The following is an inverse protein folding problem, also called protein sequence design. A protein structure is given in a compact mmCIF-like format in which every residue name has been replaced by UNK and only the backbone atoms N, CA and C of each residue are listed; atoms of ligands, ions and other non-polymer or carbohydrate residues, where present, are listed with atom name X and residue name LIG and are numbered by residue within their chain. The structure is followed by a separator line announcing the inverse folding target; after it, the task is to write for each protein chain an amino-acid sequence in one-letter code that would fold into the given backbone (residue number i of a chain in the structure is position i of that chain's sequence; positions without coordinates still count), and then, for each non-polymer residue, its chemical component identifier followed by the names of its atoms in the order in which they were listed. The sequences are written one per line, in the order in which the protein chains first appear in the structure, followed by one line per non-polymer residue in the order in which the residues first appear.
data_IF_103970390837
#
_entry.id   IF_103970390837
#
_cell.length_a   1.000
_cell.length_b   1.000
_cell.length_c   1.000
_cell.angle_alpha   90.00
_cell.angle_beta   90.00
_cell.angle_gamma   90.00
#
_symmetry.space_group_name_H-M   'P 1'
#
loop_
_entity.id
_entity.type
_entity.pdbx_description
1 polymer ?
#
# COMPACT_ATOMS: atom_id res chain seq x y z
N UNK A 1 -26.78 -59.24 -12.06
CA UNK A 1 -27.30 -58.10 -12.22
C UNK A 1 -26.81 -56.86 -10.86
N UNK A 2 -26.98 -57.10 -9.64
CA UNK A 2 -26.64 -56.22 -8.39
C UNK A 2 -24.82 -55.90 -8.76
N UNK A 3 -24.42 -57.08 -8.78
CA UNK A 3 -22.40 -56.60 -8.89
C UNK A 3 -22.47 -55.82 -10.13
N UNK A 4 -22.59 -55.62 -11.31
CA UNK A 4 -22.52 -54.58 -12.64
C UNK A 4 -22.80 -52.94 -11.86
N UNK A 5 -24.42 -53.19 -11.27
CA UNK A 5 -25.01 -52.04 -10.86
C UNK A 5 -23.31 -50.92 -9.62
N UNK A 6 -23.11 -51.48 -8.68
CA UNK A 6 -21.85 -51.62 -7.74
C UNK A 6 -20.86 -50.98 -8.19
N UNK A 7 -20.14 -51.47 -9.76
CA UNK A 7 -18.86 -50.95 -10.68
C UNK A 7 -19.69 -49.69 -10.75
N UNK A 8 -20.41 -49.76 -11.61
CA UNK A 8 -20.99 -48.13 -12.16
C UNK A 8 -21.03 -47.21 -11.16
N UNK A 9 -21.39 -47.85 -9.88
CA UNK A 9 -21.58 -46.22 -9.16
C UNK A 9 -20.14 -45.89 -8.41
N UNK A 10 -19.33 -47.26 -8.31
CA UNK A 10 -18.24 -46.61 -7.84
C UNK A 10 -17.13 -46.07 -9.00
N UNK A 11 -17.59 -46.33 -10.25
CA UNK A 11 -16.45 -45.67 -11.54
C UNK A 11 -17.31 -44.31 -11.77
N UNK A 12 -18.59 -43.92 -11.21
CA UNK A 12 -18.88 -42.43 -11.18
C UNK A 12 -18.53 -41.58 -9.49
N UNK A 13 -18.57 -42.24 -8.81
CA UNK A 13 -17.81 -41.79 -7.75
C UNK A 13 -16.31 -41.23 -7.66
N UNK A 14 -15.64 -41.76 -8.41
CA UNK A 14 -13.97 -41.59 -8.90
C UNK A 14 -13.89 -40.72 -9.98
N UNK A 15 -14.94 -40.46 -10.92
CA UNK A 15 -15.17 -39.57 -11.81
C UNK A 15 -15.15 -38.12 -11.20
N UNK A 16 -16.67 -38.23 -10.30
CA UNK A 16 -16.85 -36.74 -9.74
C UNK A 16 -15.74 -36.15 -8.80
N UNK A 17 -15.03 -37.20 -7.97
CA UNK A 17 -13.75 -37.34 -7.03
C UNK A 17 -12.76 -36.19 -7.83
N UNK A 18 -12.56 -36.53 -8.95
CA UNK A 18 -11.40 -37.24 -10.08
C UNK A 18 -11.66 -35.14 -10.66
N UNK A 19 -12.97 -34.97 -10.79
CA UNK A 19 -12.86 -33.74 -11.44
C UNK A 19 -13.16 -32.52 -10.67
N UNK A 20 -14.12 -33.12 -9.27
CA UNK A 20 -14.17 -31.76 -8.45
C UNK A 20 -12.92 -31.02 -8.02
N UNK A 21 -11.57 -31.73 -8.44
CA UNK A 21 -10.37 -31.27 -8.02
C UNK A 21 -9.94 -29.78 -8.81
N UNK A 22 -10.72 -29.07 -8.78
CA UNK A 22 -10.38 -27.63 -9.97
C UNK A 22 -9.33 -26.93 -9.02
N UNK A 23 -7.62 -27.08 -9.45
CA UNK A 23 -6.66 -25.98 -9.08
C UNK A 23 -7.19 -24.96 -9.12
N UNK A 24 -8.04 -24.35 -9.39
CA UNK A 24 -8.30 -23.18 -9.55
C UNK A 24 -9.31 -21.81 -8.47
N UNK A 25 -9.01 -22.72 -7.37
CA UNK A 25 -9.36 -21.84 -5.94
C UNK A 25 -8.57 -20.65 -6.05
N UNK A 26 -7.32 -20.02 -6.27
CA UNK A 26 -6.79 -18.83 -6.08
C UNK A 26 -7.89 -18.25 -7.26
N UNK A 27 -7.80 -18.37 -8.85
CA UNK A 27 -8.35 -17.80 -9.50
C UNK A 27 -10.13 -17.68 -9.64
N UNK A 28 -10.76 -18.41 -9.01
CA UNK A 28 -12.14 -18.18 -8.20
C UNK A 28 -12.12 -17.53 -7.29
N UNK A 29 -11.48 -17.79 -6.25
CA UNK A 29 -11.31 -16.85 -4.74
C UNK A 29 -9.75 -15.91 -5.09
N UNK A 30 -10.55 -14.48 -5.07
CA UNK A 30 -9.61 -13.20 -5.06
C UNK A 30 -8.47 -13.40 -3.33
N UNK A 31 -7.69 -13.77 -3.13
CA UNK A 31 -6.71 -13.58 -1.67
C UNK A 31 -7.53 -12.04 -1.71
N UNK A 32 -7.89 -11.96 -0.43
CA UNK A 32 -8.04 -10.22 -0.33
C UNK A 32 -6.78 -9.57 0.51
N UNK A 33 -5.83 -10.52 0.76
CA UNK A 33 -4.17 -9.78 1.06
C UNK A 33 -3.89 -8.92 -0.48
N UNK A 34 -3.94 -9.83 -1.68
CA UNK A 34 -3.67 -9.28 -3.03
C UNK A 34 -4.49 -8.43 -3.34
N UNK A 35 -4.35 -6.63 -3.60
CA UNK A 35 -4.75 -5.33 -3.77
C UNK A 35 -4.29 -5.71 -5.34
N UNK A 36 -5.35 -6.36 -6.19
CA UNK A 36 -4.94 -5.77 -7.79
C UNK A 36 -5.36 -4.48 -8.47
N UNK A 37 -6.47 -3.98 -8.15
CA UNK A 37 -7.39 -3.17 -8.69
C UNK A 37 -7.45 -2.29 -7.06
N UNK A 38 -6.63 -1.12 -7.13
CA UNK A 38 -6.95 -0.08 -5.73
C UNK A 38 -7.40 0.98 -6.11
N UNK A 39 -8.41 1.48 -5.26
CA UNK A 39 -9.22 2.43 -5.88
C UNK A 39 -8.35 3.92 -5.75
N UNK A 40 -8.13 4.56 -6.81
CA UNK A 40 -7.36 5.27 -6.89
C UNK A 40 -7.80 6.62 -5.56
N UNK A 41 -9.28 7.02 -5.66
CA UNK A 41 -9.50 7.96 -4.61
C UNK A 41 -9.18 7.52 -2.77
N UNK A 42 -9.40 6.37 -2.90
CA UNK A 42 -8.90 5.59 -1.67
C UNK A 42 -6.99 5.50 -1.37
N UNK A 43 -6.27 5.59 -2.58
CA UNK A 43 -5.19 5.54 -2.91
C UNK A 43 -4.65 6.86 -2.72
N UNK A 44 -5.59 8.15 -2.99
CA UNK A 44 -5.05 9.16 -2.31
C UNK A 44 -5.16 9.89 -1.26
N UNK A 45 -6.09 9.32 -0.86
CA UNK A 45 -7.00 9.96 1.08
C UNK A 45 -6.35 9.35 1.46
N UNK A 46 -5.12 8.39 1.85
CA UNK A 46 -4.56 7.37 2.51
C UNK A 46 -3.25 7.98 1.98
N UNK A 47 -2.95 8.59 1.09
CA UNK A 47 -1.46 9.23 0.98
C UNK A 47 -1.33 10.62 1.50
N UNK A 48 -2.40 11.26 1.78
CA UNK A 48 -2.76 12.40 2.29
C UNK A 48 -3.19 12.23 3.64
N UNK A 49 -3.49 11.18 4.34
CA UNK A 49 -3.65 10.76 5.59
C UNK A 49 -1.87 10.50 6.25
N UNK A 50 -1.89 9.61 5.29
CA UNK A 50 -0.12 9.72 5.86
C UNK A 50 0.58 11.10 6.05
N UNK A 51 0.78 11.53 5.25
CA UNK A 51 1.33 12.86 5.10
C UNK A 51 1.20 13.87 6.14
N UNK A 52 -0.39 13.73 6.80
CA UNK A 52 -0.92 14.21 8.22
C UNK A 52 -0.16 13.18 9.45
N UNK A 53 -0.13 12.38 9.73
CA UNK A 53 -0.10 10.97 10.76
C UNK A 53 1.23 10.87 11.24
N UNK A 54 1.71 11.01 10.22
CA UNK A 54 3.04 10.34 10.04
C UNK A 54 4.47 11.16 11.65
N UNK A 55 3.84 11.97 11.61
CA UNK A 55 4.75 13.60 12.63
C UNK A 55 4.75 13.18 13.79
N UNK A 56 3.78 12.25 14.84
CA UNK A 56 4.01 12.30 16.13
C UNK A 56 5.11 11.74 16.87
N UNK A 57 5.69 10.17 16.05
CA UNK A 57 7.82 10.66 15.75
C UNK A 57 8.20 11.48 15.98
N UNK A 58 8.04 11.78 14.63
CA UNK A 58 9.25 13.01 13.78
C UNK A 58 9.27 13.97 14.87
N UNK A 59 8.36 14.68 15.46
CA UNK A 59 8.40 16.08 16.01
C UNK A 59 9.56 15.44 17.41
N UNK A 60 9.17 14.37 17.88
CA UNK A 60 10.11 14.23 19.28
C UNK A 60 11.42 14.23 18.81
N UNK A 61 12.17 12.91 17.92
CA UNK A 61 12.85 11.93 17.39
C UNK A 61 13.82 13.07 16.58
N UNK A 62 13.13 13.26 15.97
CA UNK A 62 13.65 14.36 14.34
C UNK A 62 14.22 15.58 14.66
N UNK A 63 12.39 16.36 15.12
CA UNK A 63 12.34 17.72 15.56
C UNK A 63 13.30 18.03 16.83
N UNK A 64 12.90 17.78 17.72
CA UNK A 64 12.96 17.75 19.55
C UNK A 64 15.01 17.52 19.47
N UNK A 65 15.13 16.35 19.29
CA UNK A 65 16.76 15.62 18.89
C UNK A 65 17.29 16.01 17.93
N UNK A 66 17.11 16.50 17.11
CA UNK A 66 18.37 16.73 15.87
C UNK A 66 17.61 18.27 15.76
N UNK A 67 16.60 18.47 14.54
CA UNK A 67 16.61 20.00 14.37
C UNK A 67 16.63 21.03 14.86
N UNK A 68 15.66 21.14 15.93
CA UNK A 68 15.66 22.68 17.31
C UNK A 68 17.55 22.46 17.78
N UNK A 69 17.69 21.61 17.94
CA UNK A 69 19.44 21.32 18.71
C UNK A 69 20.24 21.68 17.82
N UNK A 70 19.88 21.65 17.07
CA UNK A 70 21.29 22.15 15.35
C UNK A 70 21.43 23.34 14.93
N UNK A 71 20.34 23.77 14.97
CA UNK A 71 19.51 25.09 14.51
C UNK A 71 19.20 26.05 15.92
N UNK A 72 19.66 25.78 17.25
CA UNK A 72 19.54 26.33 18.34
C UNK A 72 18.29 26.80 18.92
N UNK A 73 17.00 26.24 18.44
CA UNK A 73 15.78 26.52 18.88
C UNK A 73 15.42 26.40 19.77
N UNK A 74 16.47 25.33 20.91
CA UNK A 74 16.30 24.49 22.06
C UNK A 74 17.11 24.34 22.70
N UNK A 75 18.01 24.83 24.14
CA UNK A 75 19.22 24.05 24.62
C UNK A 75 19.24 22.71 25.25
N UNK A 76 19.62 21.61 25.27
CA UNK A 76 20.04 20.52 25.32
C UNK A 76 20.83 19.84 26.51
N UNK A 77 20.54 18.99 27.38
CA UNK A 77 22.42 18.34 28.07
C UNK A 77 21.34 16.98 28.08
N UNK A 78 22.10 16.00 28.00
CA UNK A 78 23.07 15.84 27.25
C UNK A 78 23.19 15.33 25.46
N UNK A 79 24.19 15.67 24.72
CA UNK A 79 24.49 15.77 23.28
C UNK A 79 24.08 14.48 22.84
N UNK A 80 23.35 13.71 23.25
CA UNK A 80 23.06 11.97 23.08
C UNK A 80 22.38 12.00 21.62
N UNK A 81 22.81 11.64 20.47
CA UNK A 81 22.03 11.02 19.10
C UNK A 81 21.29 10.09 19.33
N UNK A 82 19.96 9.74 18.88
CA UNK A 82 19.11 8.71 19.36
C UNK A 82 19.00 8.09 18.00
N UNK A 83 18.63 6.91 17.82
CA UNK A 83 18.52 5.76 16.82
C UNK A 83 17.12 5.88 15.65
N UNK A 84 16.42 6.53 16.49
CA UNK A 84 14.60 6.89 16.61
C UNK A 84 14.68 8.07 15.25
N UNK A 85 14.87 7.63 14.33
CA UNK A 85 15.66 8.60 13.20
C UNK A 85 14.46 7.97 11.79
N UNK A 86 14.66 8.28 10.69
CA UNK A 86 14.11 7.60 9.47
C UNK A 86 12.44 7.53 9.37
N UNK A 87 11.47 8.01 10.33
CA UNK A 87 10.24 8.12 10.48
C UNK A 87 9.95 8.66 9.24
N UNK A 88 10.18 9.48 8.98
CA UNK A 88 9.62 10.26 7.55
C UNK A 88 9.79 9.46 6.09
N UNK A 89 11.08 8.95 6.15
CA UNK A 89 11.76 8.10 5.18
C UNK A 89 10.99 7.34 4.67
N UNK A 90 11.06 6.30 5.89
CA UNK A 90 9.76 5.28 5.94
C UNK A 90 8.56 5.34 5.29
N UNK A 91 7.97 6.21 5.68
CA UNK A 91 6.66 6.38 5.17
C UNK A 91 6.62 7.30 4.17
N UNK A 92 7.20 8.28 3.49
CA UNK A 92 7.43 8.51 2.07
C UNK A 92 7.81 7.37 1.03
N UNK A 93 8.58 6.39 1.38
CA UNK A 93 8.56 5.66 0.42
C UNK A 93 8.08 4.33 0.46
N UNK A 94 7.70 3.74 1.56
CA UNK A 94 6.64 2.59 1.90
C UNK A 94 4.83 3.03 1.37
N UNK A 95 4.90 3.96 1.58
CA UNK A 95 3.14 4.63 1.71
C UNK A 95 2.48 5.15 1.23
N UNK A 96 3.76 6.23 1.09
CA UNK A 96 3.20 7.22 0.07
C UNK A 96 3.24 7.67 -1.66
N UNK A 97 4.90 7.44 -1.78
CA UNK A 97 5.45 7.80 -3.21
C UNK A 97 5.22 6.41 -4.27
N UNK A 98 4.98 4.90 -3.30
CA UNK A 98 4.30 3.82 -4.45
C UNK A 98 2.89 4.02 -4.89
N UNK A 99 1.49 4.60 -3.58
CA UNK A 99 0.31 5.20 -4.05
C UNK A 99 0.85 5.99 -4.76
N UNK A 100 1.45 7.54 -5.03
CA UNK A 100 0.68 8.64 -6.15
C UNK A 100 1.38 7.71 -7.89
N UNK A 101 2.85 6.91 -7.70
CA UNK A 101 2.97 7.07 -8.76
C UNK A 101 1.86 5.46 -9.14
N UNK A 102 1.45 4.84 -8.35
CA UNK A 102 0.33 3.79 -8.97
C UNK A 102 -1.36 4.67 -9.49
N UNK A 103 -1.35 5.61 -8.83
CA UNK A 103 -2.65 6.44 -9.16
C UNK A 103 -2.30 7.50 -11.02
N UNK A 104 -1.38 7.86 -10.83
CA UNK A 104 -0.76 8.44 -12.09
C UNK A 104 -1.04 6.98 -13.34
N UNK A 105 -0.09 5.66 -12.93
CA UNK A 105 -0.51 4.54 -13.46
C UNK A 105 -1.73 4.37 -14.66
N UNK A 106 -2.75 4.08 -12.85
CA UNK A 106 -4.60 3.77 -13.28
C UNK A 106 -5.01 5.20 -14.32
N UNK A 107 -4.75 5.97 -13.95
CA UNK A 107 -5.34 7.54 -15.03
C UNK A 107 -4.81 7.51 -16.20
N UNK A 108 -3.54 7.15 -16.42
CA UNK A 108 -3.20 7.02 -17.95
C UNK A 108 -3.76 5.68 -18.42
N UNK A 109 -4.36 4.80 -18.14
CA UNK A 109 -4.87 3.78 -18.52
C UNK A 109 -6.60 3.90 -18.88
N UNK A 110 -7.18 5.07 -18.41
CA UNK A 110 -8.32 5.24 -18.26
C UNK A 110 -9.14 6.04 -19.57
N UNK A 111 -9.95 5.58 -20.28
CA UNK A 111 -10.65 6.66 -21.37
C UNK A 111 -10.94 7.71 -21.36
N UNK A 112 -11.43 7.70 -19.69
CA UNK A 112 -11.76 9.20 -19.56
C UNK A 112 -10.62 10.01 -18.57
N UNK A 113 -9.47 9.51 -18.69
CA UNK A 113 -8.05 10.58 -18.19
C UNK A 113 -8.46 11.82 -17.82
N UNK A 114 -8.77 12.78 -18.98
CA UNK A 114 -8.83 14.44 -18.85
C UNK A 114 -10.30 14.65 -17.34
N UNK A 115 -10.83 13.95 -17.24
CA UNK A 115 -11.61 13.75 -16.23
C UNK A 115 -10.65 14.04 -14.72
N UNK A 116 -9.52 13.41 -14.67
CA UNK A 116 -8.41 13.07 -13.72
C UNK A 116 -7.44 13.91 -13.74
N UNK A 117 -7.74 14.63 -14.37
CA UNK A 117 -6.35 15.86 -14.61
C UNK A 117 -6.20 16.61 -13.57
N UNK A 118 -6.59 16.91 -12.49
CA UNK A 118 -6.60 17.46 -11.07
C UNK A 118 -6.34 16.45 -10.10
N UNK A 119 -6.41 15.44 -9.96
CA UNK A 119 -6.53 13.99 -8.73
C UNK A 119 -4.43 13.90 -9.89
N UNK A 120 -4.40 14.05 -11.15
CA UNK A 120 -2.78 13.63 -10.92
C UNK A 120 -1.98 14.87 -11.18
N UNK A 121 -2.33 15.91 -10.74
CA UNK A 121 -2.04 16.70 -10.41
C UNK A 121 -1.60 17.11 -9.40
N UNK A 122 -2.64 16.89 -8.02
CA UNK A 122 -2.55 16.49 -6.88
C UNK A 122 -1.29 15.37 -6.54
N UNK A 123 -1.16 14.52 -6.86
CA UNK A 123 0.12 13.75 -6.84
C UNK A 123 1.19 14.20 -6.74
N UNK A 124 1.34 15.26 -7.98
CA UNK A 124 2.90 15.92 -7.87
C UNK A 124 3.39 16.46 -6.79
N UNK A 125 1.83 17.70 -5.89
CA UNK A 125 2.19 18.16 -4.81
C UNK A 125 2.36 17.56 -3.86
N UNK A 126 1.83 16.62 -3.65
CA UNK A 126 1.87 15.41 -2.36
C UNK A 126 3.28 15.30 -2.28
N UNK A 127 3.76 14.51 -3.37
CA UNK A 127 5.01 14.15 -3.93
C UNK A 127 6.69 15.37 -3.49
N UNK A 128 5.93 16.56 -3.83
CA UNK A 128 7.11 17.82 -3.70
C UNK A 128 7.04 17.50 -2.47
N UNK A 129 6.19 18.07 -1.70
CA UNK A 129 5.80 18.39 -0.41
C UNK A 129 6.80 17.93 1.05
N UNK A 130 6.10 16.34 0.65
CA UNK A 130 6.69 15.58 1.06
C UNK A 130 8.19 15.54 0.96
N UNK A 131 8.20 15.17 -0.31
CA UNK A 131 9.93 15.35 -1.43
C UNK A 131 10.84 16.33 -0.50
N UNK A 132 11.05 17.00 -0.38
CA UNK A 132 11.43 18.24 0.17
C UNK A 132 11.48 17.72 1.46
N UNK A 133 10.94 17.27 2.48
CA UNK A 133 11.28 16.88 3.33
C UNK A 133 12.08 15.95 3.94
N UNK A 134 11.60 14.64 3.01
CA UNK A 134 12.85 13.38 3.67
C UNK A 134 14.05 13.83 2.70
N UNK A 135 14.89 15.00 2.22
CA UNK A 135 15.89 14.99 1.55
C UNK A 135 17.20 15.94 2.93
#
# INVERSE_FOLDING_TARGET
MKIVSKYIALLGLIIVVTTSCEKQFGEINTDPTVVSAPDIKYLLSYSQEKLMTYNGGEWIWEGMEQLFRFTQHVTSSPYEVTGNVNGRYGVYYSQILPNLFEIRRQIATYPDKDNYQKMDAVTYIVQILHGIKVT
#
